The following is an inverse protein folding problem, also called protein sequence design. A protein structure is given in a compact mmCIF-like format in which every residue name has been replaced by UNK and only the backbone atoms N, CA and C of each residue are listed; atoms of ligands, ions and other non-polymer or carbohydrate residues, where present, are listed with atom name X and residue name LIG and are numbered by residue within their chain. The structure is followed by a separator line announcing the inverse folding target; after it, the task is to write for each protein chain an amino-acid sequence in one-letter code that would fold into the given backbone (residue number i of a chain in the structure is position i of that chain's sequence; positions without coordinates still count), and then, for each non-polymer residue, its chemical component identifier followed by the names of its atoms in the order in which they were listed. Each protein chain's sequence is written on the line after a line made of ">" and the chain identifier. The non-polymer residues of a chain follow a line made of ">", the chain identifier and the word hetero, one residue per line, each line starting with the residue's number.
data_IF_475307780593
#
_entry.id   IF_475307780593
#
_cell.length_a   1.000
_cell.length_b   1.000
_cell.length_c   1.000
_cell.angle_alpha   90.00
_cell.angle_beta   90.00
_cell.angle_gamma   90.00
#
_symmetry.space_group_name_H-M   'P 1'
#
loop_
_entity.id
_entity.type
_entity.pdbx_description
1 polymer ?
#
# COMPACT_ATOMS: atom_id res chain seq x y z
N UNK A 1 -63.05 -33.18 -27.42
CA UNK A 1 -62.00 -32.47 -27.93
C UNK A 1 -62.75 -30.94 -28.17
N UNK A 2 -63.58 -29.99 -27.56
CA UNK A 2 -63.02 -28.78 -27.81
C UNK A 2 -63.00 -28.21 -26.32
N UNK A 3 -62.55 -28.37 -25.27
CA UNK A 3 -62.75 -27.38 -23.94
C UNK A 3 -61.63 -27.48 -23.43
N UNK A 4 -60.56 -27.33 -24.45
CA UNK A 4 -59.22 -26.89 -23.37
C UNK A 4 -58.41 -25.91 -24.17
N UNK A 5 -59.22 -25.37 -25.51
CA UNK A 5 -58.53 -24.56 -26.71
C UNK A 5 -59.46 -22.81 -26.76
N UNK A 6 -60.75 -23.40 -26.03
CA UNK A 6 -61.64 -21.78 -25.56
C UNK A 6 -61.08 -21.06 -24.19
N UNK A 7 -60.13 -22.10 -23.53
CA UNK A 7 -59.39 -21.17 -21.98
C UNK A 7 -58.20 -20.53 -22.43
N UNK A 8 -57.47 -20.73 -23.70
CA UNK A 8 -56.43 -20.58 -23.94
C UNK A 8 -56.61 -19.54 -24.76
N UNK A 9 -57.64 -19.03 -25.04
CA UNK A 9 -57.92 -17.72 -26.37
C UNK A 9 -58.21 -16.54 -25.02
N UNK A 10 -58.85 -17.00 -24.26
CA UNK A 10 -59.42 -15.96 -23.43
C UNK A 10 -57.89 -15.34 -22.20
N UNK A 11 -57.52 -16.14 -22.39
CA UNK A 11 -56.36 -15.68 -21.31
C UNK A 11 -54.91 -14.86 -21.92
N UNK A 12 -55.09 -15.18 -23.86
CA UNK A 12 -54.10 -14.59 -24.20
C UNK A 12 -54.75 -12.93 -24.89
N UNK A 13 -56.40 -12.77 -24.53
CA UNK A 13 -56.54 -12.03 -24.61
C UNK A 13 -56.48 -10.74 -23.28
N UNK A 14 -55.89 -10.88 -22.26
CA UNK A 14 -55.84 -10.03 -20.90
C UNK A 14 -54.21 -9.43 -20.96
N UNK A 15 -53.45 -10.15 -21.82
CA UNK A 15 -52.11 -9.35 -21.92
C UNK A 15 -51.88 -8.81 -23.67
N UNK A 16 -52.78 -8.09 -23.98
CA UNK A 16 -52.70 -7.15 -24.97
C UNK A 16 -53.32 -5.71 -25.17
N UNK A 17 -54.01 -5.62 -24.36
CA UNK A 17 -54.69 -4.31 -23.85
C UNK A 17 -54.55 -3.91 -22.49
N UNK A 18 -53.70 -3.39 -21.77
CA UNK A 18 -53.44 -2.09 -20.55
C UNK A 18 -52.18 -1.54 -21.35
N UNK A 19 -52.85 -0.60 -21.98
CA UNK A 19 -52.04 0.80 -22.67
C UNK A 19 -51.65 1.35 -20.89
N UNK A 20 -50.09 1.39 -21.33
CA UNK A 20 -49.32 2.24 -20.50
C UNK A 20 -49.41 3.89 -21.77
N UNK A 21 -49.65 4.46 -21.41
CA UNK A 21 -49.15 5.69 -22.70
C UNK A 21 -47.58 6.09 -22.22
N UNK A 22 -47.02 5.54 -23.54
CA UNK A 22 -45.31 6.35 -23.91
C UNK A 22 -45.83 8.13 -24.03
N UNK A 23 -45.06 8.60 -22.82
CA UNK A 23 -45.29 9.41 -22.51
C UNK A 23 -44.03 9.97 -23.67
N UNK A 24 -44.35 10.77 -24.71
CA UNK A 24 -43.05 11.34 -25.48
C UNK A 24 -42.04 11.57 -24.47
N UNK A 25 -40.44 10.71 -24.83
CA UNK A 25 -39.59 11.22 -24.68
C UNK A 25 -39.43 12.84 -24.57
N UNK A 26 -39.16 13.94 -23.61
CA UNK A 26 -39.20 15.25 -24.46
C UNK A 26 -37.81 15.18 -25.07
N UNK A 27 -37.89 16.16 -26.22
CA UNK A 27 -36.59 16.02 -26.79
C UNK A 27 -35.38 16.88 -26.13
N UNK A 28 -34.00 16.79 -25.85
CA UNK A 28 -33.38 17.97 -24.82
C UNK A 28 -33.56 19.07 -25.14
N UNK A 29 -33.89 20.00 -24.37
CA UNK A 29 -33.88 21.31 -24.11
C UNK A 29 -32.92 21.51 -24.60
N UNK A 30 -33.02 22.75 -25.61
CA UNK A 30 -31.58 23.07 -25.92
C UNK A 30 -30.90 24.11 -25.04
N UNK A 31 -29.99 23.94 -24.42
CA UNK A 31 -28.64 24.62 -23.84
C UNK A 31 -29.41 25.92 -24.20
N UNK A 32 -29.46 26.74 -23.15
CA UNK A 32 -29.73 28.49 -23.95
C UNK A 32 -28.48 28.67 -24.14
N UNK A 33 -28.64 29.18 -25.13
CA UNK A 33 -27.18 29.69 -25.96
C UNK A 33 -27.12 31.52 -25.80
N UNK A 34 -26.07 31.09 -24.04
CA UNK A 34 -25.79 32.35 -24.13
C UNK A 34 -25.23 32.99 -25.21
N UNK A 35 -25.04 34.40 -26.15
CA UNK A 35 -24.65 34.99 -26.63
C UNK A 35 -22.95 35.08 -26.37
N UNK A 36 -22.21 34.66 -26.62
CA UNK A 36 -20.84 34.78 -26.40
C UNK A 36 -20.36 36.34 -25.96
N UNK A 37 -20.33 36.40 -24.56
CA UNK A 37 -19.95 38.01 -24.13
C UNK A 37 -18.66 37.91 -24.62
N UNK A 38 -18.46 38.88 -25.52
CA UNK A 38 -16.82 39.52 -25.47
C UNK A 38 -15.88 39.30 -24.43
N UNK A 39 -14.57 38.28 -24.53
CA UNK A 39 -13.68 38.27 -23.58
C UNK A 39 -13.38 39.10 -23.06
N UNK A 40 -13.01 40.27 -22.13
CA UNK A 40 -12.13 41.36 -21.92
C UNK A 40 -10.98 40.69 -22.13
N UNK A 41 -9.94 41.11 -22.70
CA UNK A 41 -8.88 41.10 -23.03
C UNK A 41 -8.07 40.34 -21.56
N UNK A 42 -7.28 38.88 -21.20
CA UNK A 42 -6.69 39.08 -20.40
C UNK A 42 -5.26 40.17 -20.20
N UNK A 43 -5.38 41.16 -18.71
CA UNK A 43 -4.23 41.34 -19.07
C UNK A 43 -2.64 40.87 -19.47
N UNK A 44 -2.13 41.22 -20.08
CA UNK A 44 -0.67 40.65 -20.78
C UNK A 44 0.22 40.90 -19.26
N UNK A 45 0.79 39.64 -19.02
CA UNK A 45 1.33 39.20 -17.84
C UNK A 45 2.40 40.45 -17.69
N UNK A 46 2.33 41.05 -16.86
CA UNK A 46 3.66 42.32 -16.52
C UNK A 46 4.97 41.63 -16.34
N UNK A 47 5.68 41.39 -16.75
CA UNK A 47 7.25 40.72 -16.34
C UNK A 47 7.21 41.29 -15.23
N UNK A 48 6.83 40.33 -13.75
CA UNK A 48 7.22 40.24 -12.62
C UNK A 48 8.54 40.58 -12.74
N UNK A 49 9.24 41.61 -11.91
CA UNK A 49 10.43 41.59 -11.66
C UNK A 49 10.61 40.11 -11.26
N UNK A 50 12.38 39.27 -12.06
CA UNK A 50 13.10 38.49 -11.73
C UNK A 50 13.16 38.26 -9.81
N UNK A 51 12.68 37.07 -8.96
CA UNK A 51 12.75 37.39 -7.62
C UNK A 51 14.04 37.59 -7.32
N UNK A 52 14.45 38.30 -6.60
CA UNK A 52 15.87 38.85 -5.95
C UNK A 52 16.38 37.77 -5.37
N UNK A 53 17.61 37.47 -5.58
CA UNK A 53 18.07 35.88 -5.35
C UNK A 53 17.90 35.81 -3.67
N UNK A 54 17.49 34.83 -3.22
CA UNK A 54 17.76 34.76 -1.61
C UNK A 54 18.73 33.58 -1.48
N UNK A 55 19.51 34.29 -0.61
CA UNK A 55 20.52 33.53 -0.14
C UNK A 55 20.74 32.53 0.63
N UNK A 56 19.63 31.16 -0.03
CA UNK A 56 19.50 30.26 0.40
C UNK A 56 20.39 29.05 -0.26
N UNK A 57 21.85 28.85 0.61
CA UNK A 57 22.99 27.69 0.36
C UNK A 57 22.50 27.08 -0.55
N UNK A 58 22.73 26.86 -1.98
CA UNK A 58 23.70 25.76 -2.36
C UNK A 58 24.85 25.35 -1.80
N UNK A 59 24.29 24.26 -0.93
CA UNK A 59 24.98 23.44 -0.36
C UNK A 59 25.99 22.66 -1.32
N UNK A 60 27.56 22.46 -1.61
CA UNK A 60 28.02 21.76 -2.33
C UNK A 60 26.50 20.29 -2.42
N UNK A 61 26.65 19.54 -3.61
CA UNK A 61 26.01 18.24 -3.85
C UNK A 61 26.47 17.23 -2.80
N UNK A 62 26.12 16.85 -1.59
CA UNK A 62 26.34 15.98 -0.75
C UNK A 62 27.47 14.89 -1.83
N UNK A 63 28.24 14.67 -1.40
CA UNK A 63 29.40 13.98 -2.30
C UNK A 63 28.50 12.44 -2.59
N UNK A 64 28.69 12.21 -3.49
CA UNK A 64 27.74 10.73 -4.02
C UNK A 64 28.28 10.12 -3.34
N UNK A 65 27.11 9.67 -2.38
CA UNK A 65 27.01 8.25 -1.34
C UNK A 65 28.03 7.31 -1.84
N UNK A 66 29.48 6.95 -1.08
CA UNK A 66 29.61 5.79 -1.83
C UNK A 66 29.31 4.63 -2.38
N UNK A 67 29.86 3.99 -3.35
CA UNK A 67 28.29 2.88 -3.73
C UNK A 67 28.66 1.67 -2.19
N UNK A 68 27.06 1.56 -2.41
CA UNK A 68 26.62 0.79 -1.07
C UNK A 68 27.19 -0.47 -1.10
N UNK A 69 29.00 -0.72 -0.30
CA UNK A 69 29.44 -1.37 -0.17
C UNK A 69 28.48 -2.47 0.85
N UNK A 70 27.81 -3.68 0.45
CA UNK A 70 27.18 -4.59 1.37
C UNK A 70 27.32 -4.60 3.14
N UNK A 71 26.80 -3.27 3.22
CA UNK A 71 26.73 -2.96 4.75
C UNK A 71 25.96 -4.14 5.26
N UNK A 72 26.32 -5.10 6.28
CA UNK A 72 25.68 -5.88 6.63
C UNK A 72 24.94 -5.22 7.61
N UNK A 73 23.53 -4.58 7.47
CA UNK A 73 22.43 -4.21 7.84
C UNK A 73 22.08 -5.04 9.08
N UNK A 74 21.77 -6.50 9.11
CA UNK A 74 21.44 -7.04 10.19
C UNK A 74 22.55 -8.22 11.45
N UNK A 75 24.04 -7.36 10.92
CA UNK A 75 24.77 -8.36 11.79
C UNK A 75 25.26 -7.14 12.61
N UNK A 76 24.52 -5.83 13.19
CA UNK A 76 25.04 -5.39 14.97
C UNK A 76 24.46 -5.70 16.25
N UNK A 77 24.18 -5.03 16.57
CA UNK A 77 23.34 -4.79 17.54
C UNK A 77 22.16 -4.70 17.51
N UNK A 78 21.45 -5.88 17.84
CA UNK A 78 20.04 -6.38 17.51
C UNK A 78 19.21 -5.03 18.63
N UNK A 79 18.30 -4.37 18.22
CA UNK A 79 17.58 -4.31 16.88
C UNK A 79 18.26 -2.98 16.15
N UNK A 80 18.87 -3.26 14.78
CA UNK A 80 19.63 -2.68 13.99
C UNK A 80 19.34 -1.20 14.19
N UNK A 81 20.06 -0.54 14.26
CA UNK A 81 19.94 1.36 14.45
C UNK A 81 20.46 1.75 13.28
N UNK A 82 19.58 2.28 12.04
CA UNK A 82 20.20 3.10 11.18
C UNK A 82 20.19 4.37 11.47
N UNK A 83 20.87 5.36 11.72
CA UNK A 83 21.66 6.49 12.34
C UNK A 83 21.08 7.60 11.90
N UNK A 84 20.29 7.59 10.66
CA UNK A 84 20.02 8.97 10.11
C UNK A 84 18.60 8.53 9.45
N UNK A 85 17.40 8.95 9.28
CA UNK A 85 16.25 8.88 8.41
C UNK A 85 16.76 8.77 7.33
N UNK A 86 16.16 7.46 6.28
CA UNK A 86 16.41 6.98 4.98
C UNK A 86 14.85 7.40 4.21
N UNK A 87 15.30 7.25 3.52
CA UNK A 87 13.78 7.77 2.20
C UNK A 87 14.16 6.63 1.20
N UNK A 88 13.16 5.93 1.19
CA UNK A 88 12.61 4.95 -0.16
C UNK A 88 11.44 5.27 -0.90
N UNK A 89 10.84 4.31 -1.86
CA UNK A 89 9.82 4.87 -2.58
C UNK A 89 9.79 2.98 -3.15
N UNK A 90 8.33 3.27 -3.15
CA UNK A 90 7.50 2.15 -3.92
C UNK A 90 7.51 2.09 -5.47
N UNK A 91 7.89 0.74 -5.96
CA UNK A 91 7.85 0.96 -7.24
C UNK A 91 6.86 -0.52 -7.66
N UNK A 92 6.22 -0.53 -8.82
CA UNK A 92 6.12 -1.30 -9.30
C UNK A 92 7.15 -1.96 -10.85
N UNK A 93 7.75 -2.42 -10.80
CA UNK A 93 9.08 -2.82 -11.61
C UNK A 93 9.78 -4.21 -12.71
N UNK A 94 8.07 -4.70 -12.33
CA UNK A 94 7.73 -5.81 -13.30
C UNK A 94 7.10 -5.28 -14.42
N UNK A 95 7.16 -5.65 -15.67
CA UNK A 95 6.85 -5.14 -16.99
C UNK A 95 7.17 -3.19 -17.69
N UNK A 96 7.84 -3.24 -16.61
CA UNK A 96 8.34 -1.51 -17.06
C UNK A 96 9.58 -1.48 -16.94
N UNK A 97 9.98 -0.39 -17.76
CA UNK A 97 11.13 0.42 -17.92
C UNK A 97 11.83 0.40 -16.65
N UNK A 98 12.09 -1.07 -15.63
CA UNK A 98 13.04 -1.34 -14.74
C UNK A 98 14.22 -0.31 -14.71
N UNK A 99 15.44 -0.11 -15.21
CA UNK A 99 16.22 0.73 -15.64
C UNK A 99 16.23 2.23 -15.40
N UNK A 100 14.88 2.76 -16.36
CA UNK A 100 14.70 4.44 -15.87
C UNK A 100 13.92 4.45 -14.71
N UNK A 101 13.37 3.30 -14.51
CA UNK A 101 12.75 3.73 -12.80
C UNK A 101 13.59 4.04 -12.18
N UNK A 102 14.77 3.46 -11.92
CA UNK A 102 15.53 3.25 -10.63
C UNK A 102 16.37 4.48 -10.85
N UNK A 103 16.34 4.66 -12.13
CA UNK A 103 17.44 5.93 -12.69
C UNK A 103 16.50 7.05 -12.08
N UNK A 104 15.27 7.21 -11.97
CA UNK A 104 14.76 8.13 -11.43
C UNK A 104 14.86 8.42 -10.06
N UNK A 105 14.42 7.31 -9.38
CA UNK A 105 14.65 7.00 -8.27
C UNK A 105 16.14 8.19 -7.26
N UNK A 106 17.08 7.53 -7.93
CA UNK A 106 18.34 8.37 -7.65
C UNK A 106 17.89 9.79 -8.21
N UNK A 107 17.73 9.96 -8.87
CA UNK A 107 17.50 11.47 -9.09
C UNK A 107 16.58 11.99 -8.20
N UNK A 108 15.36 11.30 -8.13
CA UNK A 108 14.56 12.03 -6.86
C UNK A 108 15.49 12.14 -5.10
N UNK A 109 16.87 11.58 -5.44
CA UNK A 109 17.46 11.21 -4.12
C UNK A 109 16.95 10.12 -3.30
N UNK A 110 16.11 9.08 -3.79
CA UNK A 110 15.68 7.99 -2.95
C UNK A 110 16.93 7.08 -3.04
N UNK A 111 17.18 6.01 -1.95
CA UNK A 111 18.38 5.21 -1.94
C UNK A 111 17.74 3.71 -1.57
N UNK A 112 16.36 3.47 -1.07
CA UNK A 112 15.73 2.64 -1.38
C UNK A 112 14.43 2.61 -2.09
N UNK A 113 14.03 0.90 -2.52
CA UNK A 113 12.79 0.33 -3.48
C UNK A 113 12.47 -0.62 -2.51
N UNK A 114 11.12 -0.43 -2.33
CA UNK A 114 10.29 -1.54 -2.22
C UNK A 114 9.88 -1.86 -2.98
N UNK A 115 9.00 -3.82 -3.61
CA UNK A 115 9.12 -3.69 -4.93
C UNK A 115 8.12 -5.25 -3.68
N UNK A 116 7.02 -5.22 -3.74
CA UNK A 116 6.14 -6.21 -3.80
C UNK A 116 6.41 -7.32 -5.03
N UNK A 117 6.71 -8.80 -4.43
CA UNK A 117 6.37 -9.32 -5.25
C UNK A 117 5.16 -10.50 -4.45
N UNK A 118 4.88 -11.31 -5.65
CA UNK A 118 3.96 -12.58 -5.33
C UNK A 118 4.73 -13.94 -5.65
N UNK A 119 4.32 -14.50 -4.59
CA UNK A 119 4.83 -16.18 -4.03
C UNK A 119 4.14 -16.67 -5.16
N UNK A 120 3.20 -16.64 -5.70
CA UNK A 120 2.17 -17.21 -6.75
C UNK A 120 2.98 -17.29 -8.18
N UNK A 121 3.58 -16.28 -8.56
CA UNK A 121 4.35 -15.84 -9.62
C UNK A 121 5.35 -16.17 -10.02
N UNK A 122 6.10 -16.70 -9.05
CA UNK A 122 7.48 -16.84 -8.54
C UNK A 122 7.53 -18.70 -8.53
N UNK A 123 6.95 -18.96 -7.93
CA UNK A 123 6.03 -20.38 -7.87
C UNK A 123 5.16 -21.38 -7.54
N UNK A 124 4.53 -21.07 -9.19
CA UNK A 124 3.05 -21.43 -9.42
C UNK A 124 2.70 -23.22 -9.41
N UNK A 125 3.89 -24.06 -9.37
CA UNK A 125 3.63 -25.26 -9.02
C UNK A 125 4.24 -25.59 -8.31
N UNK A 126 4.67 -26.06 -7.09
CA UNK A 126 5.64 -26.32 -6.24
C UNK A 126 6.71 -26.73 -6.38
N UNK A 127 7.86 -26.40 -6.43
CA UNK A 127 9.06 -26.73 -7.05
C UNK A 127 9.66 -26.07 -8.23
N UNK A 128 8.65 -25.63 -8.74
CA UNK A 128 9.16 -25.16 -10.31
C UNK A 128 8.96 -23.60 -10.29
N UNK A 129 10.22 -23.17 -10.45
CA UNK A 129 10.38 -21.65 -10.12
C UNK A 129 10.51 -20.74 -11.42
N UNK A 130 9.97 -20.09 -11.18
CA UNK A 130 10.17 -18.89 -12.65
C UNK A 130 10.94 -17.68 -11.97
N UNK A 131 12.29 -17.97 -11.76
CA UNK A 131 13.10 -16.26 -11.31
C UNK A 131 13.40 -15.08 -12.40
N UNK A 132 13.57 -15.43 -13.32
CA UNK A 132 14.19 -14.09 -14.76
C UNK A 132 13.36 -13.15 -14.36
N UNK A 133 12.20 -13.12 -14.17
CA UNK A 133 11.81 -11.45 -14.33
C UNK A 133 12.50 -10.55 -12.97
N UNK A 134 12.42 -11.52 -11.68
CA UNK A 134 13.06 -11.15 -10.59
C UNK A 134 14.47 -11.04 -10.68
N UNK A 135 15.51 -11.75 -11.50
CA UNK A 135 16.72 -11.85 -11.47
C UNK A 135 17.16 -10.24 -12.05
N UNK A 136 15.81 -10.16 -12.87
CA UNK A 136 16.57 -9.09 -13.90
C UNK A 136 16.13 -7.59 -13.29
N UNK A 137 15.57 -7.54 -11.99
CA UNK A 137 14.93 -5.89 -11.57
C UNK A 137 16.20 -5.98 -10.17
N UNK A 138 16.39 -7.02 -9.41
CA UNK A 138 17.58 -7.31 -8.28
C UNK A 138 19.08 -6.73 -8.82
N UNK A 139 19.19 -7.40 -10.63
CA UNK A 139 20.30 -6.77 -10.61
C UNK A 139 20.11 -5.59 -11.36
N UNK A 140 19.19 -4.98 -11.65
CA UNK A 140 18.93 -3.53 -12.06
C UNK A 140 18.93 -2.61 -10.78
N UNK A 141 18.47 -2.86 -10.09
CA UNK A 141 18.28 -1.77 -8.34
C UNK A 141 19.83 -2.04 -7.81
N UNK A 142 21.11 -3.26 -8.03
CA UNK A 142 22.28 -3.16 -7.99
C UNK A 142 22.85 -2.09 -8.50
N UNK A 143 22.52 -2.61 -10.11
CA UNK A 143 23.58 -1.36 -10.81
C UNK A 143 23.13 0.14 -11.03
N UNK A 144 21.79 0.15 -10.39
CA UNK A 144 21.62 1.74 -10.30
C UNK A 144 21.95 1.99 -8.65
N UNK A 145 22.97 1.51 -7.95
CA UNK A 145 22.88 1.89 -5.98
C UNK A 145 21.66 1.58 -5.51
N UNK A 146 20.75 1.28 -5.85
CA UNK A 146 19.51 1.37 -4.99
C UNK A 146 18.98 -0.31 -3.98
N UNK A 147 18.95 0.15 -2.58
CA UNK A 147 18.68 -0.45 -1.91
C UNK A 147 17.07 -1.49 -2.21
N UNK A 148 17.13 -2.80 -2.27
CA UNK A 148 16.06 -3.45 -2.59
C UNK A 148 15.07 -3.99 -1.31
N UNK A 149 14.43 -3.91 -1.08
CA UNK A 149 13.46 -4.32 0.04
C UNK A 149 12.31 -5.07 -1.33
N UNK A 150 11.97 -6.35 -0.77
CA UNK A 150 10.89 -7.34 -1.20
C UNK A 150 10.05 -7.65 -0.37
N UNK A 151 8.70 -7.49 -0.27
CA UNK A 151 7.36 -7.60 -0.04
C UNK A 151 6.91 -8.51 -0.53
N UNK A 152 6.67 -9.85 0.28
CA UNK A 152 6.22 -11.01 0.05
C UNK A 152 5.18 -11.67 0.39
N UNK A 153 4.08 -11.42 -0.42
CA UNK A 153 3.02 -12.00 -0.09
C UNK A 153 2.21 -12.81 -1.37
N UNK A 154 1.16 -13.01 -0.96
CA UNK A 154 0.12 -13.76 -2.03
C UNK A 154 0.33 -15.72 -2.39
N UNK A 155 0.08 -16.43 -1.58
CA UNK A 155 0.79 -17.93 -1.86
C UNK A 155 -0.18 -18.73 -2.79
N UNK A 156 0.96 -19.67 -3.82
CA UNK A 156 0.14 -20.50 -4.86
C UNK A 156 -0.69 -21.15 -3.74
N UNK A 157 -1.86 -21.33 -4.82
CA UNK A 157 -2.86 -22.26 -4.84
C UNK A 157 -2.55 -23.67 -3.40
N UNK A 158 -1.44 -24.20 -4.19
CA UNK A 158 -1.58 -25.39 -3.84
C UNK A 158 -0.65 -25.52 -2.57
N UNK A 159 -0.49 -24.19 -1.95
CA UNK A 159 -0.53 -23.98 -0.22
C UNK A 159 -1.29 -23.48 0.51
N UNK A 160 -2.45 -23.63 0.03
CA UNK A 160 -3.95 -22.77 0.66
C UNK A 160 -5.09 -24.34 0.63
N UNK A 161 -5.72 -24.43 1.68
CA UNK A 161 -6.89 -25.41 1.09
C UNK A 161 -8.53 -24.71 0.38
N UNK A 162 -8.09 -23.35 0.45
CA UNK A 162 -9.36 -22.55 -0.17
C UNK A 162 -8.82 -22.62 -1.68
N UNK A 163 -7.89 -23.03 -2.01
CA UNK A 163 -6.89 -22.56 -3.50
C UNK A 163 -6.93 -21.32 -3.71
N UNK A 164 -7.27 -20.15 -2.71
CA UNK A 164 -6.92 -19.09 -3.30
C UNK A 164 -5.78 -18.10 -2.99
N UNK A 165 -5.47 -17.63 -3.54
CA UNK A 165 -4.40 -16.60 -3.20
C UNK A 165 -4.23 -15.78 -1.65
N UNK A 166 -4.18 -16.40 -0.66
CA UNK A 166 -4.01 -15.67 0.97
C UNK A 166 -2.61 -16.64 1.46
N UNK A 167 -2.66 -16.21 2.95
CA UNK A 167 -1.86 -16.34 3.77
C UNK A 167 -1.62 -18.22 3.53
N UNK A 168 -0.69 -18.81 3.61
CA UNK A 168 -0.33 -20.09 3.27
C UNK A 168 -0.93 -20.68 4.76
N UNK A 169 -1.71 -21.70 4.63
CA UNK A 169 -1.71 -22.85 5.81
C UNK A 169 -0.73 -23.14 6.71
N UNK A 170 0.16 -24.10 6.08
CA UNK A 170 1.32 -24.39 6.12
C UNK A 170 2.66 -23.42 6.11
N UNK A 171 3.08 -22.94 7.23
CA UNK A 171 4.48 -21.93 7.52
C UNK A 171 5.49 -22.63 7.23
N UNK A 172 5.97 -24.10 6.98
CA UNK A 172 6.87 -24.49 6.44
C UNK A 172 7.48 -24.14 4.92
N UNK A 173 5.57 -24.45 4.39
CA UNK A 173 6.20 -24.10 2.99
C UNK A 173 6.20 -22.78 2.41
N UNK A 174 6.40 -22.00 3.42
CA UNK A 174 6.50 -20.75 3.25
C UNK A 174 8.14 -20.40 3.59
N UNK A 175 8.62 -21.06 4.95
CA UNK A 175 9.74 -21.18 5.25
C UNK A 175 10.87 -21.77 4.12
N UNK A 176 10.40 -22.98 3.20
CA UNK A 176 11.21 -23.40 1.73
C UNK A 176 10.84 -22.36 1.48
N UNK A 177 9.53 -21.62 1.03
CA UNK A 177 9.92 -20.37 -0.51
C UNK A 177 11.15 -19.55 -0.11
N UNK A 178 10.87 -18.68 1.16
CA UNK A 178 11.32 -17.80 1.87
C UNK A 178 13.24 -18.05 1.70
N UNK A 179 13.61 -19.10 2.24
CA UNK A 179 14.80 -20.04 2.49
C UNK A 179 15.48 -20.00 0.99
N UNK A 180 14.69 -20.39 -0.42
CA UNK A 180 15.10 -19.98 -2.05
C UNK A 180 15.42 -18.99 -2.05
N UNK A 181 14.37 -17.97 -1.93
CA UNK A 181 14.28 -16.58 -2.31
C UNK A 181 15.60 -16.14 -1.96
N UNK A 182 15.75 -16.05 -0.11
CA UNK A 182 17.05 -15.58 0.21
C UNK A 182 18.61 -16.02 0.14
N UNK A 183 18.60 -17.43 -0.37
CA UNK A 183 19.43 -18.10 -0.75
C UNK A 183 19.79 -17.27 -2.20
N UNK A 184 19.36 -17.30 -2.92
CA UNK A 184 19.09 -16.77 -4.14
C UNK A 184 19.85 -15.01 -4.25
N UNK A 185 18.95 -14.23 -3.77
CA UNK A 185 19.82 -13.03 -3.88
C UNK A 185 19.93 -12.68 -2.21
N UNK A 186 20.85 -13.90 -1.69
CA UNK A 186 21.70 -13.29 -0.80
C UNK A 186 22.98 -11.94 -1.05
N UNK A 187 23.00 -11.30 0.31
CA UNK A 187 23.66 -9.78 -0.12
C UNK A 187 23.21 -9.11 -1.33
N UNK A 188 21.83 -9.01 -2.11
CA UNK A 188 21.99 -8.49 -3.39
C UNK A 188 20.17 -7.34 -2.92
N UNK A 189 19.33 -8.13 -2.17
CA UNK A 189 18.35 -7.62 -1.37
C UNK A 189 18.61 -7.56 0.05
N UNK A 190 18.29 -5.95 0.59
CA UNK A 190 18.21 -5.19 2.02
C UNK A 190 17.58 -6.11 2.96
N UNK A 191 16.22 -6.24 2.51
CA UNK A 191 15.19 -6.38 3.44
C UNK A 191 13.88 -7.20 2.57
N UNK A 192 13.61 -7.87 3.71
CA UNK A 192 12.46 -8.81 3.31
C UNK A 192 11.66 -8.53 4.42
N UNK A 193 10.29 -7.85 3.77
CA UNK A 193 9.14 -7.58 4.12
C UNK A 193 8.10 -8.65 3.94
N UNK A 194 7.75 -9.40 5.62
CA UNK A 194 6.88 -10.70 5.37
C UNK A 194 5.31 -9.97 5.30
N UNK A 195 4.92 -10.52 4.17
CA UNK A 195 3.66 -10.32 4.41
C UNK A 195 3.43 -8.89 4.34
N UNK A 196 1.67 -8.53 3.62
CA UNK A 196 1.14 -6.65 3.38
C UNK A 196 -0.29 -6.88 3.84
N UNK A 197 -0.17 -5.95 4.64
CA UNK A 197 -1.62 -5.92 5.30
C UNK A 197 -2.79 -6.96 6.03
N UNK A 198 -2.17 -8.09 6.41
CA UNK A 198 -2.88 -9.18 7.03
C UNK A 198 -4.14 -8.44 7.53
N UNK A 199 -4.19 -7.42 8.17
CA UNK A 199 -5.46 -7.57 8.88
C UNK A 199 -6.87 -7.00 7.86
N UNK A 200 -6.20 -7.17 6.63
CA UNK A 200 -7.40 -6.76 5.70
C UNK A 200 -7.65 -8.31 4.99
N UNK A 201 -8.64 -8.67 5.04
CA UNK A 201 -9.12 -10.48 4.62
C UNK A 201 -8.61 -10.42 2.84
N UNK A 202 -8.90 -9.13 2.31
CA UNK A 202 -8.33 -9.51 0.48
C UNK A 202 -6.54 -10.35 0.76
N UNK A 203 -5.84 -9.71 1.60
CA UNK A 203 -4.67 -10.20 1.58
C UNK A 203 -4.55 -11.50 2.57
N UNK A 204 -5.57 -11.96 2.87
CA UNK A 204 -5.89 -13.24 3.59
C UNK A 204 -6.55 -14.31 2.22
N UNK A 205 -6.33 -13.91 1.16
CA UNK A 205 -6.81 -15.13 -0.20
C UNK A 205 -8.87 -14.81 -0.17
N UNK A 206 -9.19 -14.13 0.91
CA UNK A 206 -10.60 -13.15 0.67
C UNK A 206 -11.36 -13.71 2.12
N UNK A 207 -10.24 -14.26 3.25
CA UNK A 207 -10.56 -14.84 4.20
C UNK A 207 -9.89 -13.73 5.67
N UNK A 208 -10.89 -13.40 6.65
CA UNK A 208 -9.53 -13.24 7.36
C UNK A 208 -8.18 -13.71 8.02
N UNK A 209 -7.39 -12.75 8.23
CA UNK A 209 -6.32 -13.38 9.05
C UNK A 209 -6.14 -13.32 10.13
N UNK A 210 -5.60 -14.28 11.10
CA UNK A 210 -5.70 -14.27 12.64
C UNK A 210 -3.92 -13.91 12.67
N UNK A 211 -3.76 -13.39 13.88
CA UNK A 211 -3.03 -12.81 14.11
C UNK A 211 -1.90 -14.13 14.33
N UNK A 212 -2.41 -14.69 15.08
CA UNK A 212 -1.43 -16.03 15.71
C UNK A 212 -1.35 -17.01 14.42
N UNK A 213 -2.20 -16.92 13.02
CA UNK A 213 -1.70 -17.56 11.76
C UNK A 213 -0.38 -16.65 10.91
N UNK A 214 -0.64 -15.45 11.17
CA UNK A 214 0.51 -14.20 10.30
C UNK A 214 1.98 -14.42 11.56
N UNK A 215 1.72 -14.42 12.54
CA UNK A 215 3.03 -14.82 13.40
C UNK A 215 3.91 -15.50 13.06
N UNK A 216 2.93 -17.29 12.41
CA UNK A 216 3.87 -18.21 12.55
C UNK A 216 4.24 -18.34 11.26
N UNK A 217 3.82 -17.59 10.24
CA UNK A 217 4.40 -17.23 9.06
C UNK A 217 5.35 -16.32 9.24
N UNK A 218 5.60 -15.13 9.26
CA UNK A 218 6.36 -14.20 10.42
C UNK A 218 7.63 -14.78 10.58
N UNK A 219 7.55 -16.35 11.82
CA UNK A 219 8.49 -16.72 12.38
C UNK A 219 9.08 -17.39 11.48
N UNK A 220 8.61 -18.57 10.34
CA UNK A 220 9.12 -19.19 9.57
C UNK A 220 9.91 -18.64 8.24
N UNK A 221 9.47 -17.15 7.90
CA UNK A 221 10.04 -16.12 6.74
C UNK A 221 11.52 -15.60 7.42
N UNK A 222 11.14 -15.09 8.94
CA UNK A 222 12.55 -14.65 9.70
C UNK A 222 13.30 -15.82 9.26
N UNK A 223 13.49 -16.91 10.54
CA UNK A 223 13.90 -18.03 10.73
C UNK A 223 14.45 -18.35 8.88
N UNK A 224 13.99 -18.36 7.99
CA UNK A 224 14.45 -18.80 6.56
C UNK A 224 15.59 -17.74 6.18
N UNK A 225 15.36 -16.62 6.25
CA UNK A 225 16.18 -15.23 5.83
C UNK A 225 17.45 -15.03 6.71
N UNK A 226 17.15 -15.37 7.90
CA UNK A 226 18.01 -15.13 8.69
C UNK A 226 19.26 -16.39 9.49
N UNK A 227 18.74 -17.80 8.82
CA UNK A 227 19.69 -18.65 8.37
C UNK A 227 20.91 -18.30 7.02
N UNK A 228 20.06 -18.05 6.15
CA UNK A 228 20.49 -18.15 5.35
C UNK A 228 21.50 -16.51 4.58
N UNK A 229 20.69 -15.68 5.25
CA UNK A 229 21.71 -14.20 4.67
C UNK A 229 21.13 -13.67 6.42
N UNK A 230 22.63 -13.24 7.63
CA UNK A 230 21.98 -12.95 8.64
C UNK A 230 22.11 -11.33 8.69
N UNK A 231 22.75 -11.21 7.03
CA UNK A 231 23.10 -9.39 7.03
C UNK A 231 21.29 -9.04 6.02
N UNK A 232 20.34 -9.77 5.60
CA UNK A 232 18.99 -9.42 5.56
C UNK A 232 18.55 -8.50 6.77
N UNK A 233 18.13 -8.03 6.41
CA UNK A 233 16.88 -7.49 7.38
C UNK A 233 15.35 -8.17 6.99
N UNK A 234 14.46 -8.53 7.97
CA UNK A 234 13.50 -8.84 8.26
C UNK A 234 12.11 -8.10 8.92
N UNK A 235 11.53 -7.49 8.08
CA UNK A 235 10.57 -6.16 8.19
C UNK A 235 9.01 -6.68 8.81
N UNK A 236 8.30 -6.75 9.62
CA UNK A 236 6.73 -7.48 10.01
C UNK A 236 6.05 -6.66 8.28
N UNK A 237 4.79 -7.51 8.58
CA UNK A 237 3.75 -6.55 7.84
C UNK A 237 3.25 -5.39 8.27
N UNK A 238 3.37 -4.37 7.27
CA UNK A 238 2.68 -3.16 7.90
C UNK A 238 1.23 -3.53 7.77
N UNK A 239 0.30 -3.41 8.84
CA UNK A 239 -1.10 -3.38 8.96
C UNK A 239 -1.33 -1.76 8.48
N UNK A 240 -2.62 -2.14 7.54
CA UNK A 240 -3.09 -1.16 6.74
C UNK A 240 -3.99 -0.62 7.57
N UNK A 241 -3.89 1.09 8.42
CA UNK A 241 -4.11 1.84 9.18
C UNK A 241 -6.13 1.80 8.30
N UNK A 242 -7.37 1.53 9.37
CA UNK A 242 -8.21 1.42 8.98
C UNK A 242 -9.11 1.17 9.77
N UNK A 243 -10.23 1.43 9.73
CA UNK A 243 -11.87 1.23 10.53
C UNK A 243 -12.67 0.74 9.63
N UNK A 244 -13.09 0.02 10.29
CA UNK A 244 -14.24 -0.90 9.23
C UNK A 244 -15.67 -1.51 10.15
N UNK A 245 -16.58 -1.25 10.28
CA UNK A 245 -17.58 -1.68 10.88
C UNK A 245 -17.61 -3.62 10.78
N UNK A 246 -17.33 -4.14 9.44
CA UNK A 246 -17.40 -5.22 9.05
C UNK A 246 -15.64 -6.23 9.32
N UNK A 247 -15.59 -6.59 10.46
CA UNK A 247 -14.32 -7.26 11.34
C UNK A 247 -13.86 -8.57 10.16
N UNK A 248 -14.94 -9.26 9.15
CA UNK A 248 -14.37 -10.36 8.24
C UNK A 248 -14.23 -9.73 6.81
N UNK A 249 -14.00 -8.03 6.40
CA UNK A 249 -13.09 -7.63 5.68
C UNK A 249 -12.04 -6.95 5.90
N UNK A 250 -12.46 -5.80 7.25
CA UNK A 250 -11.12 -5.70 7.93
C UNK A 250 -11.04 -5.34 9.22
N UNK A 251 -9.79 -5.43 9.88
CA UNK A 251 -9.78 -4.90 11.44
C UNK A 251 -8.64 -3.92 11.87
N UNK A 252 -9.11 -3.48 12.76
CA UNK A 252 -8.15 -2.47 13.60
C UNK A 252 -6.80 -2.92 13.39
N UNK A 253 -5.94 -1.76 13.38
CA UNK A 253 -4.83 -2.35 13.15
C UNK A 253 -3.93 -2.24 14.44
N UNK A 254 -4.30 -1.43 15.41
CA UNK A 254 -3.88 -0.96 17.01
C UNK A 254 -4.36 -2.59 17.78
N UNK A 255 -5.51 -2.90 17.72
CA UNK A 255 -6.11 -4.07 18.34
C UNK A 255 -5.03 -5.67 17.84
N UNK A 256 -5.28 -5.42 16.34
CA UNK A 256 -4.51 -6.37 15.75
C UNK A 256 -2.85 -6.63 16.38
N UNK A 257 -2.26 -5.35 15.83
CA UNK A 257 -1.17 -5.73 16.58
C UNK A 257 -0.87 -5.56 17.82
N UNK A 258 -1.60 -5.04 19.06
CA UNK A 258 -1.62 -5.24 20.30
C UNK A 258 -2.16 -7.19 20.62
N UNK A 259 -2.78 -7.84 19.66
CA UNK A 259 -3.06 -9.29 19.76
C UNK A 259 -1.56 -9.53 19.23
N UNK A 260 -0.97 -9.35 18.44
CA UNK A 260 0.55 -10.32 18.34
C UNK A 260 1.81 -9.86 19.40
N UNK A 261 1.38 -8.95 20.36
CA UNK A 261 1.92 -8.48 21.17
C UNK A 261 2.18 -9.85 22.51
N UNK A 262 0.76 -10.32 22.47
CA UNK A 262 0.06 -10.59 23.90
C UNK A 262 0.36 -12.29 23.44
N UNK A 263 0.52 -12.56 22.06
CA UNK A 263 1.14 -14.12 21.53
C UNK A 263 2.44 -14.32 22.73
N UNK A 264 2.34 -15.85 22.55
CA UNK A 264 3.79 -16.64 22.72
C UNK A 264 4.85 -16.16 23.69
N UNK A 265 3.89 -15.78 24.88
CA UNK A 265 5.27 -14.75 25.48
C UNK A 265 5.95 -13.49 24.70
N UNK A 266 4.99 -12.94 24.18
CA UNK A 266 5.94 -12.13 23.44
C UNK A 266 6.73 -12.34 22.39
N UNK A 267 6.46 -13.39 21.42
CA UNK A 267 7.37 -14.20 20.12
C UNK A 267 7.10 -13.04 19.36
N UNK A 268 6.51 -12.16 18.60
CA UNK A 268 6.77 -11.17 17.93
C UNK A 268 7.96 -10.32 17.97
N UNK A 269 8.14 -9.85 19.60
CA UNK A 269 9.52 -9.04 19.36
C UNK A 269 10.73 -9.67 19.17
N UNK A 270 10.77 -11.54 18.87
CA UNK A 270 11.83 -12.03 18.34
C UNK A 270 11.56 -12.53 16.53
N UNK A 271 10.68 -12.01 15.59
CA UNK A 271 10.56 -12.23 15.06
C UNK A 271 10.59 -11.80 13.86
N UNK A 272 10.78 -10.51 14.10
CA UNK A 272 11.41 -9.41 13.27
C UNK A 272 12.50 -8.76 13.67
N UNK A 273 13.41 -7.77 12.64
CA UNK A 273 13.96 -6.45 13.00
C UNK A 273 13.74 -5.38 13.08
N UNK A 274 12.77 -4.83 12.15
CA UNK A 274 11.78 -3.83 11.80
C UNK A 274 10.61 -4.09 12.14
N UNK A 275 9.57 -3.41 12.62
CA UNK A 275 8.02 -3.17 12.85
C UNK A 275 7.42 -2.30 11.45
N UNK A 276 7.22 -3.08 10.53
CA UNK A 276 6.73 -2.35 9.26
C UNK A 276 5.17 -1.43 9.56
N UNK A 277 5.12 -0.49 9.34
CA UNK A 277 3.65 0.49 9.54
C UNK A 277 3.08 1.17 7.91
N UNK A 278 1.54 1.55 7.67
CA UNK A 278 1.60 1.72 6.72
C UNK A 278 0.66 2.73 7.30
N UNK A 279 0.71 4.37 6.72
CA UNK A 279 -0.21 5.47 7.44
C UNK A 279 -1.29 5.46 6.65
N UNK A 280 -2.67 4.98 7.15
CA UNK A 280 -4.14 6.36 6.46
C UNK A 280 -4.02 7.38 6.20
N UNK A 281 -3.59 7.85 5.90
CA UNK A 281 -3.24 9.40 5.99
C UNK A 281 -4.60 10.13 5.13
N UNK A 282 -5.60 9.51 4.15
CA UNK A 282 -6.50 10.01 3.61
C UNK A 282 -6.26 11.15 2.78
N UNK A 283 -6.82 11.91 2.96
CA UNK A 283 -6.74 13.58 2.67
C UNK A 283 -6.53 14.65 3.79
N UNK A 284 -6.33 13.99 4.58
CA UNK A 284 -5.60 15.22 5.56
C UNK A 284 -4.54 15.44 5.61
N UNK A 285 -3.70 16.72 5.73
CA UNK A 285 -2.63 16.76 6.20
C UNK A 285 -2.08 15.96 7.02
N UNK A 286 -0.34 15.51 7.03
CA UNK A 286 0.63 15.12 7.36
C UNK A 286 0.68 16.14 9.27
N UNK A 287 0.90 17.22 8.91
CA UNK A 287 1.05 18.23 10.45
C UNK A 287 -0.33 18.08 11.10
N UNK A 288 -1.43 17.41 10.48
CA UNK A 288 -2.89 17.14 11.18
C UNK A 288 -2.76 16.19 12.25
N UNK A 289 -3.24 16.46 13.37
CA UNK A 289 -3.85 15.28 13.99
C UNK A 289 -5.47 15.40 14.18
N UNK A 290 -5.75 13.95 14.76
CA UNK A 290 -7.31 13.61 14.31
C UNK A 290 -7.49 14.80 15.96
N UNK A 291 -9.01 15.22 15.29
CA UNK A 291 -9.96 15.83 16.64
C UNK A 291 -10.60 14.79 17.47
N UNK A 292 -11.04 13.53 17.00
CA UNK A 292 -11.94 12.63 18.14
C UNK A 292 -10.59 11.58 18.24
N UNK A 293 -11.04 10.93 19.51
CA UNK A 293 -9.55 9.83 19.62
C UNK A 293 -9.98 8.53 18.77
N UNK A 294 -11.00 7.80 18.40
CA UNK A 294 -11.43 7.50 17.62
C UNK A 294 -10.96 7.33 15.95
N UNK A 295 -10.88 8.43 15.52
CA UNK A 295 -10.35 9.09 13.88
C UNK A 295 -9.26 8.92 13.83
N UNK A 296 -8.18 8.42 14.41
CA UNK A 296 -6.75 8.08 14.04
C UNK A 296 -6.47 7.65 13.05
N UNK A 297 -6.87 6.73 12.38
CA UNK A 297 -6.76 5.81 11.52
C UNK A 297 -6.28 6.09 10.04
N UNK A 298 -7.27 7.54 9.93
CA UNK A 298 -7.32 8.36 8.87
C UNK A 298 -6.36 9.47 8.78
N UNK A 299 -5.54 9.45 9.70
CA UNK A 299 -4.05 10.55 9.55
C UNK A 299 -2.52 10.03 10.06
N UNK A 300 -1.89 10.53 9.10
CA UNK A 300 -0.35 10.68 8.77
C UNK A 300 -0.15 10.09 10.54
N UNK A 301 -0.37 11.11 11.19
CA UNK A 301 0.01 11.05 12.76
C UNK A 301 -0.63 10.09 13.54
N UNK A 302 -1.34 9.18 12.83
CA UNK A 302 -1.35 7.58 13.57
C UNK A 302 -0.26 6.81 14.12
N UNK A 303 0.99 7.04 13.14
CA UNK A 303 2.00 6.23 13.78
C UNK A 303 2.53 6.49 14.70
N UNK A 304 1.97 7.69 15.81
CA UNK A 304 2.32 8.22 17.12
C UNK A 304 1.94 7.06 17.74
N UNK A 305 0.65 6.79 17.89
CA UNK A 305 -0.41 5.66 17.68
C UNK A 305 0.18 4.03 18.36
N UNK A 306 0.93 4.00 17.03
CA UNK A 306 1.02 2.54 17.03
C UNK A 306 3.01 2.36 17.80
N UNK A 307 3.53 3.69 17.63
CA UNK A 307 4.92 3.83 18.99
C UNK A 307 4.47 4.16 20.18
N UNK A 308 3.54 4.47 20.38
CA UNK A 308 3.08 4.42 21.97
C UNK A 308 2.75 3.04 22.49
N UNK A 309 1.93 2.28 21.54
CA UNK A 309 1.53 0.94 21.82
C UNK A 309 2.98 -0.05 21.66
N UNK A 310 3.53 0.13 20.61
CA UNK A 310 4.82 -0.64 20.96
C UNK A 310 5.83 -0.61 22.23
N UNK A 311 6.29 0.75 22.81
CA UNK A 311 6.50 1.39 24.04
C UNK A 311 6.09 0.74 25.05
N UNK A 312 4.75 0.61 25.28
CA UNK A 312 3.76 -0.18 26.53
C UNK A 312 4.15 -1.72 26.45
N UNK A 313 4.60 -2.16 25.35
CA UNK A 313 5.03 -3.74 25.08
C UNK A 313 7.00 -3.74 25.11
N UNK A 314 7.31 -2.86 25.47
CA UNK A 314 8.85 -2.68 25.56
C UNK A 314 9.54 -3.08 24.24
N UNK A 315 8.97 -2.41 23.49
CA UNK A 315 9.50 -2.65 21.72
C UNK A 315 10.28 -1.37 21.31
N UNK A 316 11.03 -1.56 21.55
CA UNK A 316 12.72 -0.37 20.85
C UNK A 316 12.90 -0.53 19.30
N UNK A 317 12.23 -1.73 18.79
CA UNK A 317 12.72 -1.94 17.28
C UNK A 317 12.65 -0.45 16.48
N UNK A 318 12.72 -0.29 15.38
CA UNK A 318 13.10 1.10 14.31
C UNK A 318 11.26 0.59 13.59
N UNK A 319 10.72 1.50 13.50
CA UNK A 319 9.68 1.48 12.42
C UNK A 319 9.70 1.66 11.34
N UNK A 320 9.53 1.15 10.30
CA UNK A 320 9.73 1.61 8.91
C UNK A 320 8.06 1.91 8.25
N UNK A 321 8.08 2.98 7.60
CA UNK A 321 6.66 3.85 6.92
C UNK A 321 6.96 2.82 5.26
N UNK A 322 6.61 1.55 5.30
CA UNK A 322 6.67 0.70 4.27
C UNK A 322 5.62 1.33 2.94
N UNK A 323 4.72 1.94 3.07
CA UNK A 323 3.77 2.77 2.60
C UNK A 323 3.03 3.82 2.79
N UNK A 324 3.20 5.43 2.61
CA UNK A 324 2.25 6.15 3.04
C UNK A 324 2.64 7.50 1.76
N UNK A 325 1.41 8.36 1.84
CA UNK A 325 1.13 8.61 0.01
C UNK A 325 -0.22 10.09 -0.01
N UNK A 326 -0.27 10.89 -1.03
CA UNK A 326 -1.69 11.00 -1.17
C UNK A 326 -2.44 10.84 -2.57
N UNK A 327 -3.44 10.56 -2.98
CA UNK A 327 -3.86 10.50 -4.34
C UNK A 327 -3.78 12.18 -4.85
N UNK A 328 -3.51 12.13 -6.54
CA UNK A 328 -3.78 13.78 -6.45
C UNK A 328 -4.99 13.64 -7.60
N UNK A 329 -5.85 12.93 -7.43
CA UNK A 329 -7.08 12.81 -8.43
C UNK A 329 -8.33 13.01 -7.79
N UNK A 330 -9.54 13.74 -8.38
CA UNK A 330 -10.29 14.13 -7.59
C UNK A 330 -11.31 13.30 -7.89
N UNK A 331 -11.19 12.17 -8.30
CA UNK A 331 -12.02 11.14 -9.01
C UNK A 331 -12.74 10.61 -7.61
N UNK A 332 -14.48 10.73 -7.51
CA UNK A 332 -14.91 10.33 -6.16
C UNK A 332 -14.81 9.09 -5.04
N UNK A 333 -14.11 9.57 -4.24
CA UNK A 333 -13.94 8.12 -3.27
C UNK A 333 -14.59 7.52 -2.49
N UNK A 334 -15.42 6.91 -3.59
CA UNK A 334 -16.61 5.86 -3.86
C UNK A 334 -16.18 4.67 -4.35
N UNK A 335 -14.62 4.06 -4.43
CA UNK A 335 -14.22 3.39 -5.11
C UNK A 335 -12.70 2.69 -5.33
N UNK A 336 -12.25 3.94 -4.24
CA UNK A 336 -10.70 3.92 -4.03
C UNK A 336 -10.56 3.34 -3.16
N UNK A 337 -11.38 2.42 -2.05
CA UNK A 337 -11.37 1.20 -1.29
C UNK A 337 -10.83 -0.12 -2.23
N UNK A 338 -10.37 0.30 -3.31
CA UNK A 338 -9.64 -1.13 -4.22
C UNK A 338 -8.72 -1.05 -4.01
N UNK A 339 -7.90 -2.45 -3.08
CA UNK A 339 -6.82 -2.43 -2.26
C UNK A 339 -5.57 -2.38 -3.32
N UNK A 340 -5.78 -2.61 -4.55
CA UNK A 340 -4.47 -2.63 -5.95
C UNK A 340 -3.88 -2.00 -6.05
N UNK A 341 -4.61 0.05 -5.42
CA UNK A 341 -4.57 0.88 -6.46
C UNK A 341 -3.58 2.18 -5.60
N UNK A 342 -2.79 1.37 -4.96
CA UNK A 342 -1.65 2.58 -4.09
C UNK A 342 -0.86 3.49 -5.34
N UNK A 343 -1.16 4.32 -6.04
CA UNK A 343 -0.54 5.42 -6.69
C UNK A 343 0.13 6.17 -5.95
N UNK A 344 1.41 5.78 -6.66
CA UNK A 344 2.65 6.73 -5.53
C UNK A 344 2.45 8.26 -5.59
N UNK A 345 2.72 8.90 -4.77
CA UNK A 345 2.99 10.35 -5.26
C UNK A 345 4.02 10.59 -3.69
N UNK A 346 4.94 11.22 -4.58
CA UNK A 346 5.48 11.92 -3.76
C UNK A 346 5.23 13.31 -3.50
N UNK A 347 4.93 14.20 -2.38
CA UNK A 347 5.05 15.69 -2.45
C UNK A 347 6.28 16.29 -2.90
N UNK A 348 5.59 17.14 -3.87
CA UNK A 348 6.36 18.52 -4.39
C UNK A 348 5.92 19.53 -3.56
N UNK A 349 6.25 20.04 -2.68
CA UNK A 349 6.15 21.31 -1.93
C UNK A 349 5.10 21.97 -2.81
N UNK A 350 4.13 22.71 -2.44
CA UNK A 350 3.72 24.14 -3.45
C UNK A 350 4.27 25.04 -2.59
N UNK A 351 4.80 25.62 -3.68
CA UNK A 351 5.59 26.87 -3.16
C UNK A 351 4.51 27.81 -2.28
N UNK A 352 4.90 28.90 -1.37
CA UNK A 352 3.80 29.36 -0.63
C UNK A 352 2.99 30.46 -1.40
N UNK A 353 2.08 30.91 -0.47
CA UNK A 353 1.74 32.43 -0.93
C UNK A 353 0.11 32.03 -1.53
N UNK A 354 -1.39 31.43 -1.40
CA UNK A 354 -2.70 31.79 -1.53
C UNK A 354 -2.95 31.10 -0.11
N UNK A 355 -3.65 32.61 0.68
CA UNK A 355 -4.92 32.85 0.34
C UNK A 355 -5.83 31.99 1.47
N UNK A 356 -6.50 32.36 2.24
CA UNK A 356 -7.68 32.00 3.20
C UNK A 356 -8.89 31.53 2.20
N UNK A 357 -9.17 30.16 2.60
CA UNK A 357 -10.73 29.54 2.22
C UNK A 357 -11.16 28.49 3.60
N UNK A 358 -11.39 28.91 4.42
CA UNK A 358 -11.97 27.94 5.60
C UNK A 358 -13.57 27.83 4.71
N UNK A 359 -13.71 26.15 4.39
CA UNK A 359 -15.07 25.74 4.38
C UNK A 359 -14.82 23.89 4.88
N UNK A 360 -15.11 23.79 6.01
CA UNK A 360 -14.79 22.43 6.78
C UNK A 360 -16.28 21.62 5.95
N UNK A 361 -15.99 20.36 5.51
CA UNK A 361 -17.29 19.42 5.42
C UNK A 361 -17.21 18.73 6.48
N UNK A 362 -18.76 18.62 7.19
CA UNK A 362 -19.29 18.22 7.85
C UNK A 362 -19.78 16.80 7.46
N UNK A 363 -18.98 15.60 8.50
CA UNK A 363 -18.92 14.60 8.77
C UNK A 363 -20.61 14.18 8.32
N UNK A 364 -21.21 12.90 7.53
CA UNK A 364 -22.35 13.05 7.73
C UNK A 364 -23.19 11.92 8.59
N UNK A 365 -23.19 11.74 9.93
CA UNK A 365 -23.69 11.33 10.38
C UNK A 365 -25.25 11.28 10.19
N UNK A 366 -26.20 10.47 9.91
CA UNK A 366 -27.57 9.99 9.88
C UNK A 366 -27.56 8.51 8.96
N UNK A 367 -28.15 7.78 10.00
CA UNK A 367 -29.11 6.50 9.67
C UNK A 367 -29.85 6.67 9.12
N UNK A 368 -30.62 5.72 8.23
CA UNK A 368 -32.13 5.39 8.77
C UNK A 368 -31.73 3.73 8.04
#
# INVERSE_FOLDING_TARGET
>A
MPMRLILLIVLAAVVLASCGEVSPVPAPTPLPTQPLQPSTPLPEPQASALPTESPWYLGTPSPLVAPLSNVCLGAGDFPPQIEAVQYGINAFLFATDTARVLALTRIGGFTWVRQQIHWHDLEGEKGNFVWRPLDQIVSAARANDVQLMLSVVRSPPWATTTGHTGLPDDPAAFENFMRKLAERYRGRVAAYQIWNEPNLSHEGGGTPVEPAQYLATLQAGYRAVKEVDPCALVVSAALAATHNPDPTVAREDLPWLEALYQLEDGAFLRAADIVGVHTGAGTNSPDVAWTQPDESHFYFRHIERTRELMQRYGDTRQVWLTEYGWTVTRAKVRRCLSPSSNRLAIWLMPCGACGSATRGYRACLSGT
#
